data_IF_545918674967
#
_entry.id   IF_545918674967
#
_cell.length_a   1.000
_cell.length_b   1.000
_cell.length_c   1.000
_cell.angle_alpha   90.00
_cell.angle_beta   90.00
_cell.angle_gamma   90.00
#
_symmetry.space_group_name_H-M   'P 1'
#
loop_
_entity.id
_entity.type
_entity.pdbx_description
1 polymer ?
#
# COMPACT_ATOMS: atom_id res chain seq x y z
N UNK A 1 16.70 23.00 14.27
CA UNK A 1 17.18 21.59 14.01
C UNK A 1 16.91 21.45 12.46
N UNK A 2 18.38 20.62 11.90
CA UNK A 2 18.56 19.99 11.04
C UNK A 2 17.09 19.39 9.75
N UNK A 3 16.86 19.86 8.85
CA UNK A 3 15.71 19.04 7.91
C UNK A 3 16.94 17.73 7.65
N UNK A 4 16.46 16.59 7.86
CA UNK A 4 17.33 15.49 7.05
C UNK A 4 16.28 14.83 6.24
N UNK A 5 15.36 14.94 5.49
CA UNK A 5 14.17 14.84 4.46
C UNK A 5 13.20 15.34 4.25
N UNK A 6 12.69 15.64 2.89
CA UNK A 6 11.61 16.56 2.74
C UNK A 6 10.50 15.30 1.83
N UNK A 7 9.16 15.53 2.03
CA UNK A 7 8.23 15.07 1.49
C UNK A 7 7.05 15.61 0.98
N UNK A 8 6.84 15.47 0.02
CA UNK A 8 5.44 16.29 -1.03
C UNK A 8 4.91 15.45 -0.70
N UNK A 9 3.76 15.86 -0.55
CA UNK A 9 2.02 16.32 -0.95
C UNK A 9 1.58 15.75 -2.58
N UNK A 10 0.56 14.83 -2.31
CA UNK A 10 -0.03 14.33 -4.05
C UNK A 10 -0.16 15.47 -4.47
N UNK A 11 -0.86 16.76 -3.64
CA UNK A 11 -1.23 17.68 -5.25
C UNK A 11 -2.58 17.44 -6.18
N UNK A 12 -3.40 16.79 -5.17
CA UNK A 12 -5.04 16.54 -5.86
C UNK A 12 -5.59 17.79 -5.91
N UNK A 13 -5.43 18.85 -5.03
CA UNK A 13 -6.06 19.83 -4.41
C UNK A 13 -5.26 20.83 -5.84
N UNK A 14 -4.34 20.94 -6.54
CA UNK A 14 -3.70 21.82 -7.34
C UNK A 14 -2.46 22.12 -6.93
N UNK A 15 -1.93 22.40 -5.61
CA UNK A 15 -1.02 22.32 -5.45
C UNK A 15 -0.13 21.37 -4.26
N UNK A 16 0.88 21.14 -4.30
CA UNK A 16 2.06 20.29 -3.77
C UNK A 16 2.39 20.89 -2.43
N UNK A 17 2.47 20.17 -0.98
CA UNK A 17 2.97 20.57 0.17
C UNK A 17 4.02 20.00 0.12
N UNK A 18 5.02 21.10 0.70
CA UNK A 18 6.20 20.38 0.63
C UNK A 18 6.70 20.42 2.10
N UNK A 19 7.18 19.69 2.76
CA UNK A 19 7.29 19.29 4.62
C UNK A 19 8.52 18.83 4.59
N UNK A 20 9.27 19.26 6.05
CA UNK A 20 10.54 18.78 6.13
C UNK A 20 10.36 17.98 7.35
N UNK A 21 10.84 17.26 7.68
CA UNK A 21 11.42 16.24 8.52
C UNK A 21 13.09 16.69 9.38
N UNK A 22 12.40 16.50 10.65
CA UNK A 22 14.23 16.31 10.69
C UNK A 22 14.55 14.99 11.76
N UNK A 23 15.26 15.03 12.33
CA UNK A 23 15.24 13.34 13.01
C UNK A 23 14.40 12.74 14.20
N UNK A 24 13.55 13.58 14.92
CA UNK A 24 12.65 13.36 16.11
C UNK A 24 11.59 13.34 15.07
N UNK A 25 11.06 13.92 14.45
CA UNK A 25 9.70 13.65 13.57
C UNK A 25 10.40 12.33 12.68
N UNK A 26 10.97 11.97 12.14
CA UNK A 26 11.35 10.70 11.30
C UNK A 26 11.39 9.50 12.37
N UNK A 27 12.08 9.75 14.05
CA UNK A 27 11.71 8.48 14.69
C UNK A 27 10.58 8.28 15.46
N UNK A 28 9.78 9.39 15.34
CA UNK A 28 8.13 9.56 15.36
C UNK A 28 7.47 8.48 14.74
N UNK A 29 7.68 8.82 13.13
CA UNK A 29 7.22 8.27 11.82
C UNK A 29 7.12 6.55 12.09
N UNK A 30 8.27 6.26 12.13
CA UNK A 30 9.48 5.37 12.51
C UNK A 30 8.42 4.40 13.89
N UNK A 31 8.70 4.97 15.01
CA UNK A 31 7.53 4.34 16.26
C UNK A 31 6.29 4.28 15.76
N UNK A 32 5.14 5.56 15.32
CA UNK A 32 4.23 5.34 14.90
C UNK A 32 3.53 3.81 13.92
N UNK A 33 4.62 3.91 12.90
CA UNK A 33 4.79 3.29 11.26
C UNK A 33 4.86 1.74 12.25
N UNK A 34 5.85 1.34 13.63
CA UNK A 34 5.74 0.19 13.97
C UNK A 34 4.37 -0.37 14.88
N UNK A 35 3.66 0.89 15.52
CA UNK A 35 2.42 0.59 16.52
C UNK A 35 1.37 -0.08 15.48
N UNK A 36 1.09 0.36 14.19
CA UNK A 36 0.40 0.30 13.44
C UNK A 36 0.46 -1.08 12.52
N UNK A 37 2.00 -1.54 12.36
CA UNK A 37 2.05 -3.00 11.72
C UNK A 37 1.77 -3.56 12.74
N UNK A 38 1.91 -3.42 13.55
CA UNK A 38 1.54 -4.35 14.82
C UNK A 38 -0.09 -4.76 14.93
N UNK A 39 -0.66 -3.35 15.20
CA UNK A 39 -2.02 -3.25 15.46
C UNK A 39 -3.02 -3.86 14.35
N UNK A 40 -2.16 -3.94 13.20
CA UNK A 40 -3.04 -4.58 11.70
C UNK A 40 -2.02 -5.81 11.04
N UNK A 41 -1.33 -6.36 12.04
CA UNK A 41 -0.60 -7.68 11.78
C UNK A 41 -0.02 -7.94 10.64
N UNK A 42 0.71 -6.68 10.24
CA UNK A 42 1.52 -6.69 9.18
C UNK A 42 3.20 -7.26 9.91
N UNK A 43 3.21 -6.44 11.35
CA UNK A 43 5.03 -7.06 11.65
C UNK A 43 4.51 -8.23 11.55
N UNK A 44 6.07 -8.76 11.31
CA UNK A 44 6.37 -10.79 10.88
C UNK A 44 7.49 -10.64 10.88
N UNK A 45 8.33 -12.10 11.65
CA UNK A 45 9.56 -12.54 11.08
C UNK A 45 9.13 -13.48 10.09
N UNK A 46 8.17 -13.93 9.25
CA UNK A 46 8.22 -14.66 8.73
C UNK A 46 7.99 -13.43 7.15
N UNK A 47 8.77 -14.26 6.69
CA UNK A 47 8.92 -13.65 5.01
C UNK A 47 7.78 -13.40 4.44
N UNK A 48 7.63 -12.55 3.60
CA UNK A 48 6.83 -11.74 2.93
C UNK A 48 7.06 -11.91 1.45
N UNK A 49 6.33 -12.15 0.05
CA UNK A 49 6.50 -11.54 -0.80
C UNK A 49 5.49 -10.21 -1.47
N UNK A 50 6.15 -8.84 -1.50
CA UNK A 50 5.51 -7.82 -1.67
C UNK A 50 4.99 -7.13 -3.40
N UNK A 51 3.93 -7.23 -3.38
CA UNK A 51 3.10 -6.86 -4.70
C UNK A 51 2.84 -5.24 -4.42
N UNK A 52 3.62 -4.21 -5.01
CA UNK A 52 2.92 -2.69 -4.48
C UNK A 52 2.30 -2.36 -5.80
N UNK A 53 1.75 -1.93 -5.46
CA UNK A 53 0.23 -1.17 -6.55
C UNK A 53 0.20 0.21 -6.54
N UNK A 54 1.84 0.68 -6.79
CA UNK A 54 2.55 2.08 -6.68
C UNK A 54 3.29 1.97 -7.52
N UNK A 55 4.22 3.21 -7.21
CA UNK A 55 5.50 3.77 -8.02
C UNK A 55 6.71 2.63 -7.20
N UNK A 56 7.75 2.82 -8.20
CA UNK A 56 8.90 2.75 -7.35
C UNK A 56 9.65 3.80 -7.16
N UNK A 57 10.54 3.17 -5.29
CA UNK A 57 11.09 4.60 -5.36
C UNK A 57 12.01 4.79 -6.08
N UNK A 58 12.37 5.98 -5.92
CA UNK A 58 13.38 7.04 -6.73
C UNK A 58 13.95 8.40 -6.38
N UNK A 59 14.83 8.81 -6.65
CA UNK A 59 15.46 10.23 -6.05
C UNK A 59 14.60 11.53 -6.01
N UNK A 60 14.04 11.53 -7.15
CA UNK A 60 12.89 12.39 -7.88
C UNK A 60 11.29 12.01 -7.26
N UNK A 61 11.25 10.99 -7.17
CA UNK A 61 9.55 10.75 -6.20
C UNK A 61 9.45 11.24 -4.67
N UNK A 62 9.51 12.07 -4.54
CA UNK A 62 9.25 12.53 -2.72
C UNK A 62 7.72 12.06 -2.51
N UNK A 63 6.93 11.82 -2.80
CA UNK A 63 5.63 11.74 -2.47
C UNK A 63 5.93 10.80 -1.29
N UNK A 64 5.11 11.23 -0.53
CA UNK A 64 4.45 10.44 0.85
C UNK A 64 4.47 9.16 0.66
N UNK A 65 3.36 9.09 0.11
CA UNK A 65 2.54 7.52 -0.15
C UNK A 65 3.82 6.67 -1.06
N UNK A 66 4.57 6.99 -1.94
CA UNK A 66 5.76 6.39 -2.39
C UNK A 66 6.60 5.85 -1.40
N UNK A 67 6.95 6.73 -0.73
CA UNK A 67 7.57 6.82 0.75
C UNK A 67 7.06 5.47 2.06
N UNK A 68 5.95 5.86 2.27
CA UNK A 68 5.29 4.89 3.31
C UNK A 68 5.13 3.41 2.45
N UNK A 69 4.77 3.37 1.84
CA UNK A 69 4.70 2.25 0.66
C UNK A 69 5.54 1.06 0.96
N UNK A 70 7.27 2.00 0.52
CA UNK A 70 8.17 1.37 0.60
C UNK A 70 8.78 1.17 1.97
N UNK A 71 8.42 2.05 3.03
CA UNK A 71 8.93 2.14 4.44
C UNK A 71 7.91 0.77 5.07
N UNK A 72 6.54 0.68 4.81
CA UNK A 72 6.28 -0.66 4.84
C UNK A 72 6.73 -2.19 4.59
N UNK A 73 7.25 -1.79 3.96
CA UNK A 73 7.92 -3.12 3.11
C UNK A 73 9.07 -4.33 4.11
N UNK A 74 9.15 -3.43 5.09
CA UNK A 74 10.06 -3.29 6.00
C UNK A 74 9.52 -4.05 7.45
N UNK A 75 8.31 -4.11 7.67
CA UNK A 75 7.36 -4.70 8.54
C UNK A 75 7.70 -6.40 8.52
N UNK A 76 8.25 -7.01 7.50
CA UNK A 76 8.28 -8.52 7.67
C UNK A 76 9.83 -8.75 6.31
N UNK A 77 10.45 -9.74 6.60
CA UNK A 77 11.59 -9.52 5.66
C UNK A 77 11.14 -9.80 4.29
N UNK A 78 11.36 -9.15 3.55
CA UNK A 78 11.16 -8.88 1.79
C UNK A 78 12.03 -10.09 1.24
N UNK A 79 11.54 -11.19 0.67
CA UNK A 79 11.73 -12.36 -0.16
C UNK A 79 11.79 -11.64 -1.86
N UNK A 80 10.62 -10.79 -2.51
CA UNK A 80 10.81 -9.99 -3.60
C UNK A 80 10.02 -8.67 -3.36
N UNK A 81 10.07 -7.63 -3.77
CA UNK A 81 9.56 -6.55 -4.07
C UNK A 81 8.97 -6.52 -5.47
N UNK A 82 7.58 -6.49 -5.87
CA UNK A 82 7.26 -6.29 -7.25
C UNK A 82 6.70 -5.04 -7.39
N UNK A 83 6.80 -4.07 -8.54
CA UNK A 83 6.15 -2.50 -8.40
C UNK A 83 5.57 -2.78 -9.77
N UNK A 84 4.55 -2.04 -9.94
CA UNK A 84 3.23 -1.47 -10.68
C UNK A 84 3.83 -0.91 -11.94
N UNK A 85 4.40 0.55 -11.10
CA UNK A 85 4.65 1.39 -11.58
C UNK A 85 6.06 1.64 -12.02
N UNK A 86 6.62 1.35 -12.88
CA UNK A 86 8.11 1.18 -13.56
C UNK A 86 8.71 2.58 -13.84
N UNK A 87 9.85 2.92 -13.32
CA UNK A 87 10.30 4.44 -13.82
C UNK A 87 10.90 4.60 -15.12
N UNK A 88 10.91 4.63 -16.47
CA UNK A 88 11.48 4.44 -17.80
C UNK A 88 11.17 6.03 -18.17
N UNK A 89 12.61 6.57 -18.66
CA UNK A 89 12.97 7.97 -19.07
C UNK A 89 12.47 9.06 -18.36
N UNK A 90 12.55 9.03 -17.29
CA UNK A 90 11.77 10.01 -16.57
C UNK A 90 10.04 10.00 -16.00
N UNK A 91 9.68 8.90 -16.80
CA UNK A 91 7.88 8.94 -16.59
C UNK A 91 7.54 7.46 -15.71
N UNK A 92 6.69 7.40 -15.23
CA UNK A 92 5.91 6.31 -14.76
C UNK A 92 5.35 5.48 -16.03
N UNK A 93 5.34 4.04 -15.98
CA UNK A 93 4.73 3.60 -16.65
C UNK A 93 4.29 2.47 -15.67
N UNK A 94 2.77 2.06 -16.07
CA UNK A 94 1.97 0.52 -15.07
C UNK A 94 2.79 0.13 -16.01
N UNK A 95 2.71 -1.44 -15.87
CA UNK A 95 3.34 -2.90 -16.14
C UNK A 95 2.14 -3.87 -15.34
N UNK A 96 0.70 -4.23 -15.68
CA UNK A 96 0.35 -4.96 -14.64
C UNK A 96 0.48 -6.49 -15.55
N UNK A 97 0.59 -6.69 -16.92
CA UNK A 97 1.03 -8.27 -16.83
C UNK A 97 1.66 -8.38 -15.76
N UNK A 98 3.45 -8.53 -15.72
CA UNK A 98 4.02 -8.16 -15.20
C UNK A 98 3.54 -8.25 -13.81
N UNK A 99 2.39 -7.83 -12.80
CA UNK A 99 1.94 -7.63 -11.77
C UNK A 99 1.04 -8.71 -11.84
N UNK A 100 -0.09 -9.19 -12.67
CA UNK A 100 -0.34 -10.49 -13.12
C UNK A 100 0.82 -11.99 -12.85
N UNK A 101 1.57 -11.69 -13.37
CA UNK A 101 2.32 -12.90 -13.62
C UNK A 101 2.94 -13.29 -12.07
N UNK A 102 3.19 -11.83 -11.37
CA UNK A 102 3.73 -12.09 -9.76
C UNK A 102 2.78 -12.72 -9.03
N UNK A 103 1.52 -12.14 -9.45
CA UNK A 103 0.30 -12.46 -8.16
C UNK A 103 0.42 -14.34 -8.36
N UNK A 104 0.67 -14.46 -9.60
CA UNK A 104 0.31 -16.64 -10.18
C UNK A 104 1.28 -16.91 -9.53
N UNK A 105 2.80 -16.46 -9.60
CA UNK A 105 3.85 -17.18 -9.18
C UNK A 105 3.90 -17.11 -7.41
N UNK A 106 3.42 -15.98 -6.41
CA UNK A 106 3.37 -15.77 -5.57
C UNK A 106 2.07 -17.00 -4.92
N UNK A 107 1.19 -16.82 -5.77
CA UNK A 107 -0.20 -18.04 -4.99
C UNK A 107 0.64 -19.23 -5.35
N UNK A 108 2.08 -19.44 -5.72
CA UNK A 108 1.97 -21.29 -5.45
C UNK A 108 3.23 -21.33 -4.59
N UNK A 109 3.66 -20.41 -3.97
CA UNK A 109 4.62 -19.83 -2.92
C UNK A 109 3.80 -20.25 -1.65
N UNK A 110 4.72 -20.86 -0.67
CA UNK A 110 4.83 -21.17 0.56
C UNK A 110 4.56 -20.05 0.83
N UNK A 111 5.23 -18.69 1.01
CA UNK A 111 5.24 -17.49 1.63
C UNK A 111 3.99 -16.61 1.25
N UNK A 112 3.71 -15.94 2.81
CA UNK A 112 2.18 -14.82 2.23
C UNK A 112 2.94 -13.39 1.34
N UNK A 113 1.73 -13.40 0.87
CA UNK A 113 1.90 -11.73 -0.21
C UNK A 113 1.35 -11.03 0.34
N UNK A 114 2.36 -9.69 0.70
CA UNK A 114 1.54 -8.33 0.82
C UNK A 114 1.41 -7.94 -0.13
N UNK A 115 -0.23 -7.47 -0.60
CA UNK A 115 -0.62 -6.71 -1.82
C UNK A 115 -0.50 -5.34 -1.11
N UNK A 116 0.19 -4.16 -1.80
CA UNK A 116 -0.03 -3.03 -1.14
C UNK A 116 -0.09 -1.60 -2.10
N UNK A 117 -1.23 -0.68 -1.84
CA UNK A 117 -1.07 0.16 -3.24
C UNK A 117 -2.77 0.71 -3.29
N UNK A 118 -2.83 1.79 -4.62
CA UNK A 118 -3.56 2.65 -4.78
C UNK A 118 -4.99 1.54 -4.67
N UNK A 119 -6.23 1.75 -4.41
CA UNK A 119 -7.35 1.07 -4.75
C UNK A 119 -7.40 1.22 -5.77
N UNK A 120 -7.18 2.17 -6.97
CA UNK A 120 -7.63 2.09 -8.43
C UNK A 120 -6.72 1.09 -9.26
N UNK A 121 -5.04 0.10 -8.71
CA UNK A 121 -4.52 0.06 -9.43
C UNK A 121 -5.03 -1.91 -8.77
N UNK A 122 -5.46 -2.07 -7.68
CA UNK A 122 -5.87 -3.09 -7.05
C UNK A 122 -7.15 -3.56 -8.09
N UNK A 123 -8.19 -2.70 -8.06
CA UNK A 123 -9.19 -2.77 -8.77
C UNK A 123 -8.80 -3.31 -10.54
N UNK A 124 -8.23 -2.68 -10.53
CA UNK A 124 -7.92 -3.05 -12.50
C UNK A 124 -7.13 -4.62 -12.17
N UNK A 125 -6.01 -5.06 -10.59
CA UNK A 125 -5.54 -5.88 -10.96
C UNK A 125 -6.28 -7.34 -11.11
N UNK A 126 -7.08 -6.76 -10.22
CA UNK A 126 -8.50 -7.71 -9.69
C UNK A 126 -9.77 -7.82 -10.94
N UNK A 127 -9.77 -6.97 -11.68
CA UNK A 127 -10.68 -6.82 -12.71
C UNK A 127 -9.79 -7.73 -13.88
N UNK A 128 -8.55 -7.72 -14.31
CA UNK A 128 -8.22 -8.16 -15.41
C UNK A 128 -7.46 -9.75 -15.28
N UNK A 129 -7.59 -9.98 -13.85
CA UNK A 129 -7.78 -11.86 -12.92
C UNK A 129 -9.05 -12.27 -13.56
N UNK A 130 -10.54 -11.26 -13.11
CA UNK A 130 -11.42 -11.84 -13.23
C UNK A 130 -11.75 -12.45 -14.47
N UNK A 131 -11.60 -11.13 -15.80
CA UNK A 131 -11.03 -11.24 -17.34
C UNK A 131 -11.02 -12.17 -17.82
N UNK A 132 -10.08 -12.42 -17.56
CA UNK A 132 -9.13 -13.65 -17.62
C UNK A 132 -9.38 -15.33 -16.91
N UNK A 133 -10.54 -15.08 -16.23
CA UNK A 133 -10.76 -16.50 -15.73
C UNK A 133 -9.83 -17.13 -14.47
N UNK A 134 -8.98 -16.20 -14.32
CA UNK A 134 -8.10 -16.28 -12.66
C UNK A 134 -8.35 -16.56 -11.84
N UNK A 135 -8.24 -17.70 -10.42
CA UNK A 135 -8.96 -17.45 -9.30
C UNK A 135 -7.21 -17.89 -8.88
N UNK A 136 -6.84 -17.06 -7.79
CA UNK A 136 -5.87 -17.81 -6.93
C UNK A 136 -5.74 -17.52 -6.01
N UNK A 137 -5.34 -18.70 -4.88
CA UNK A 137 -5.25 -18.80 -3.39
C UNK A 137 -4.10 -18.63 -2.91
N UNK A 138 -4.02 -17.63 -2.14
CA UNK A 138 -2.66 -16.98 -1.70
C UNK A 138 -2.36 -17.28 -0.67
N UNK A 139 -1.59 -18.13 0.55
CA UNK A 139 -1.13 -18.65 1.51
C UNK A 139 -2.01 -17.75 2.66
N UNK A 140 -1.83 -18.57 4.03
CA UNK A 140 -2.07 -18.09 4.94
C UNK A 140 -1.71 -16.51 5.18
N UNK A 141 -2.06 -15.75 6.27
CA UNK A 141 -1.67 -14.57 6.96
C UNK A 141 -1.38 -13.38 5.20
N UNK A 142 -1.45 -13.91 3.89
CA UNK A 142 -1.21 -12.89 3.28
C UNK A 142 -2.58 -11.97 3.20
N UNK A 143 -2.41 -10.28 2.95
CA UNK A 143 -3.25 -9.18 3.26
C UNK A 143 -2.95 -8.35 1.95
N UNK A 144 -4.09 -7.54 1.91
CA UNK A 144 -4.08 -6.61 0.66
C UNK A 144 -4.42 -5.01 1.93
N UNK A 145 -3.11 -4.06 1.43
CA UNK A 145 -3.08 -2.75 2.45
C UNK A 145 -3.30 -1.45 1.20
N UNK A 146 -4.50 -1.14 1.18
CA UNK A 146 -4.59 0.19 0.64
C UNK A 146 -4.72 1.50 1.10
N UNK A 147 -3.95 2.28 0.29
CA UNK A 147 -3.16 3.68 0.58
C UNK A 147 -3.84 4.24 -0.64
N UNK A 148 -3.89 5.91 -0.04
CA UNK A 148 -3.55 7.05 -1.35
C UNK A 148 -4.59 7.11 -1.88
N UNK A 149 -5.74 6.61 -2.18
CA UNK A 149 -7.30 7.18 -1.99
C UNK A 149 -7.15 6.37 -3.93
N UNK A 150 -8.30 6.79 -5.29
CA UNK A 150 -8.66 6.34 -6.58
C UNK A 150 -7.93 7.33 -7.39
N UNK A 151 -7.03 8.58 -7.05
CA UNK A 151 -5.83 9.25 -7.85
C UNK A 151 -6.50 10.00 -8.73
N UNK A 152 -6.07 9.78 -10.22
CA UNK A 152 -6.87 10.17 -11.47
C UNK A 152 -7.95 9.50 -11.70
N UNK A 153 -8.35 8.29 -10.77
CA UNK A 153 -9.42 6.99 -11.64
C UNK A 153 -10.92 7.38 -10.62
N UNK A 154 -11.04 8.57 -9.80
CA UNK A 154 -11.93 8.75 -9.12
C UNK A 154 -13.21 8.58 -9.69
N UNK A 155 -13.31 8.88 -11.31
CA UNK A 155 -14.50 8.69 -11.99
C UNK A 155 -14.63 7.00 -11.99
N UNK A 156 -14.12 6.25 -11.87
CA UNK A 156 -14.07 4.34 -11.75
C UNK A 156 -13.82 4.05 -10.72
N UNK A 157 -14.20 5.25 -9.42
CA UNK A 157 -14.52 4.60 -8.09
C UNK A 157 -15.33 3.96 -7.47
N UNK A 158 -15.14 2.83 -7.22
CA UNK A 158 -16.45 1.25 -6.79
C UNK A 158 -16.53 1.58 -5.05
N UNK A 159 -18.08 1.40 -4.81
CA UNK A 159 -17.87 0.79 -3.53
C UNK A 159 -16.99 -0.32 -2.64
N UNK A 160 -16.56 0.30 -1.24
CA UNK A 160 -15.61 -0.95 -0.70
C UNK A 160 -16.28 -2.25 -0.53
N UNK A 161 -17.12 -2.84 -0.69
CA UNK A 161 -17.84 -3.96 -0.13
C UNK A 161 -17.39 -4.30 -1.70
N UNK A 162 -17.85 -4.00 -2.96
CA UNK A 162 -17.29 -4.52 -4.03
C UNK A 162 -15.71 -4.94 -4.37
N UNK A 163 -14.88 -4.03 -3.85
CA UNK A 163 -13.90 -4.36 -4.16
C UNK A 163 -13.30 -5.53 -3.62
N UNK A 164 -13.76 -5.17 -2.30
CA UNK A 164 -13.61 -6.59 -1.31
C UNK A 164 -13.90 -7.87 -1.31
N UNK A 165 -15.41 -7.95 -1.87
CA UNK A 165 -15.93 -9.15 -2.88
C UNK A 165 -15.16 -9.37 -3.65
N UNK A 166 -15.21 -8.37 -4.55
CA UNK A 166 -14.04 -9.22 -5.76
C UNK A 166 -12.54 -10.03 -5.47
N UNK A 167 -11.91 -9.30 -4.31
CA UNK A 167 -10.35 -9.62 -3.82
C UNK A 167 -10.77 -11.21 -2.70
N UNK A 168 -11.87 -11.34 -2.39
CA UNK A 168 -12.14 -12.57 -2.00
C UNK A 168 -12.50 -13.63 -3.27
N UNK A 169 -13.10 -13.35 -3.82
CA UNK A 169 -13.49 -14.15 -4.86
C UNK A 169 -11.95 -14.21 -6.19
N UNK A 170 -11.28 -13.69 -6.22
CA UNK A 170 -10.39 -13.64 -6.96
C UNK A 170 -9.20 -14.23 -6.17
N UNK A 171 -9.09 -13.95 -5.17
CA UNK A 171 -7.38 -13.60 -4.56
C UNK A 171 -7.69 -14.78 -3.04
N UNK A 172 -8.81 -15.08 -2.82
CA UNK A 172 -9.17 -15.92 -1.62
C UNK A 172 -8.58 -15.01 -0.45
N UNK A 173 -8.91 -13.52 -0.49
CA UNK A 173 -8.36 -12.39 0.79
C UNK A 173 -9.64 -12.09 1.06
N UNK A 174 -9.88 -12.67 2.80
CA UNK A 174 -10.93 -12.07 2.63
C UNK A 174 -11.11 -10.59 3.27
N UNK A 175 -12.12 -9.72 3.44
CA UNK A 175 -12.52 -8.65 3.82
C UNK A 175 -11.40 -8.36 5.49
N UNK A 176 -11.71 -9.05 6.02
CA UNK A 176 -11.04 -9.06 7.77
C UNK A 176 -9.23 -8.98 7.27
N UNK A 177 -8.43 -9.22 6.14
CA UNK A 177 -6.97 -9.34 5.72
C UNK A 177 -7.15 -8.01 4.49
N UNK A 178 -7.79 -7.27 4.79
CA UNK A 178 -7.65 -5.80 3.88
C UNK A 178 -7.73 -4.70 4.90
N UNK A 179 -6.58 -4.04 4.48
CA UNK A 179 -6.23 -3.05 5.75
C UNK A 179 -6.55 -1.72 4.58
N UNK A 180 -7.25 -0.63 5.92
CA UNK A 180 -6.51 0.42 4.29
C UNK A 180 -5.80 1.32 5.71
N UNK A 181 -4.53 2.05 5.16
CA UNK A 181 -3.67 3.41 5.79
C UNK A 181 -4.53 4.42 5.27
N UNK A 182 -4.08 4.95 6.15
CA UNK A 182 -4.50 6.92 5.74
C UNK A 182 -3.58 7.88 6.81
N UNK A 183 -3.35 8.69 5.59
CA UNK A 183 -2.13 10.02 6.18
C UNK A 183 -1.78 11.07 5.13
N UNK A 184 -1.56 12.04 5.54
CA UNK A 184 -1.58 13.22 5.48
C UNK A 184 0.06 13.64 5.21
N UNK A 185 0.74 14.24 4.49
CA UNK A 185 2.26 14.99 5.10
C UNK A 185 2.50 16.08 5.94
N UNK A 186 0.87 16.74 5.99
CA UNK A 186 0.83 17.49 6.77
C UNK A 186 0.35 17.53 8.00
N UNK A 187 0.11 15.98 8.04
CA UNK A 187 -0.29 15.38 9.42
C UNK A 187 -0.09 14.60 9.66
N UNK A 188 1.19 13.87 9.39
CA UNK A 188 2.32 12.39 9.27
C UNK A 188 1.47 11.44 10.17
N UNK A 189 0.24 11.24 10.73
CA UNK A 189 0.30 10.26 11.84
C UNK A 189 -0.46 8.96 10.77
N UNK A 190 -0.18 7.90 11.12
CA UNK A 190 -0.63 6.56 9.87
C UNK A 190 -1.37 6.47 10.53
N UNK A 191 -3.20 6.08 10.44
CA UNK A 191 -4.20 5.70 10.91
C UNK A 191 -4.18 4.22 9.96
N UNK A 192 -5.23 3.28 10.66
CA UNK A 192 -5.22 2.34 9.72
C UNK A 192 -6.51 1.96 10.23
N UNK A 193 -7.05 0.51 9.33
CA UNK A 193 -8.61 0.06 9.61
C UNK A 193 -8.70 -0.98 10.83
N UNK A 194 -9.69 -1.61 11.77
CA UNK A 194 -9.69 -2.48 12.69
C UNK A 194 -9.98 -3.78 11.28
N UNK A 195 -10.60 -4.44 12.00
CA UNK A 195 -11.11 -5.91 11.13
C UNK A 195 -12.91 -5.38 10.54
N UNK A 196 -13.28 -4.63 11.30
CA UNK A 196 -14.68 -3.88 11.08
C UNK A 196 -14.71 -2.64 9.93
N UNK A 197 -13.22 -2.46 9.25
CA UNK A 197 -13.16 -1.23 8.21
C UNK A 197 -13.13 -0.14 8.77
N UNK A 198 -13.28 -0.24 10.16
CA UNK A 198 -13.38 1.43 10.89
C UNK A 198 -12.29 1.96 11.36
N UNK A 199 -11.84 3.23 10.59
CA UNK A 199 -10.65 3.85 10.73
C UNK A 199 -10.50 4.07 12.73
N UNK A 200 -9.11 4.00 13.45
CA UNK A 200 -9.20 4.20 14.74
C UNK A 200 -8.40 5.34 15.18
N UNK A 201 -8.68 6.45 16.03
CA UNK A 201 -7.66 7.47 15.91
C UNK A 201 -6.50 7.12 17.16
N UNK A 202 -5.50 7.00 16.85
CA UNK A 202 -4.71 6.50 17.99
C UNK A 202 -3.98 7.45 19.33
N UNK A 203 -3.81 6.64 20.12
CA UNK A 203 -3.90 7.38 21.84
C UNK A 203 -3.00 8.72 21.35
N UNK A 204 -2.04 8.36 20.39
CA UNK A 204 -0.92 9.72 20.22
C UNK A 204 -1.46 11.07 19.56
N UNK A 205 -2.65 10.91 18.74
CA UNK A 205 -3.08 12.04 17.88
C UNK A 205 -4.59 12.39 18.29
N UNK A 206 -4.91 13.35 17.98
CA UNK A 206 -6.17 14.36 17.98
C UNK A 206 -6.75 14.73 16.92
N UNK A 207 -8.18 14.21 16.18
CA UNK A 207 -8.81 15.08 15.53
C UNK A 207 -10.09 15.47 15.56
#
# INVERSE_FOLDING_TARGET
>A
DKIRMEVLSSGTSGMASRIGYDAGAMACGVYMGLKVAGASRLLSARPANYIILGYRPHRDNRTGVTRTMFLSTFFAPALKRTYALERKNGQYYPDMDRVIREMIRCSQSSFPVRIMGFPSYTWFALKQLEQKGISLSFPKGSRIVLSGGWKQHGSEEVDKKVLYSLAGKVLGIGGEDMIEFFSAVEHPVLYCTCRNHHFHVPVYSRV
#
